data_IF_455772535026
#
_entry.id   IF_455772535026
#
_cell.length_a   1.000
_cell.length_b   1.000
_cell.length_c   1.000
_cell.angle_alpha   90.00
_cell.angle_beta   90.00
_cell.angle_gamma   90.00
#
_symmetry.space_group_name_H-M   'P 1'
#
loop_
_entity.id
_entity.type
_entity.pdbx_description
1 polymer ?
#
# COMPACT_ATOMS: atom_id res chain seq x y z
N UNK A 1 -26.68 14.64 6.66
CA UNK A 1 -26.11 15.27 7.87
C UNK A 1 -26.17 13.63 8.42
N UNK A 2 -24.13 13.03 8.36
CA UNK A 2 -24.38 11.69 8.90
C UNK A 2 -23.91 11.83 10.49
N UNK A 3 -24.71 11.31 11.16
CA UNK A 3 -25.14 11.08 12.63
C UNK A 3 -23.50 10.33 12.98
N UNK A 4 -23.35 10.77 13.87
CA UNK A 4 -22.04 9.74 14.67
C UNK A 4 -22.64 8.26 14.84
N UNK A 5 -21.51 7.49 14.85
CA UNK A 5 -21.68 6.03 14.21
C UNK A 5 -20.92 5.50 14.82
N UNK A 6 -20.56 4.38 16.15
CA UNK A 6 -19.98 3.62 16.28
C UNK A 6 -19.46 2.34 15.85
N UNK A 7 -18.67 2.46 15.14
CA UNK A 7 -18.26 0.48 14.53
C UNK A 7 -16.91 0.30 15.53
N UNK A 8 -16.66 -1.23 15.83
CA UNK A 8 -16.25 -2.00 16.90
C UNK A 8 -15.43 -1.04 17.60
N UNK A 9 -15.84 -0.14 18.48
CA UNK A 9 -15.86 0.21 19.44
C UNK A 9 -15.20 1.97 19.03
N UNK A 10 -14.96 2.04 18.08
CA UNK A 10 -14.81 3.28 17.12
C UNK A 10 -16.30 4.30 17.04
N UNK A 11 -16.06 5.53 18.12
CA UNK A 11 -16.95 6.53 17.37
C UNK A 11 -16.33 7.80 16.26
N UNK A 12 -17.14 6.88 15.06
CA UNK A 12 -16.95 8.23 14.45
C UNK A 12 -17.72 9.35 14.50
N UNK A 13 -16.91 10.49 14.67
CA UNK A 13 -17.46 12.09 14.58
C UNK A 13 -17.30 12.63 13.21
N UNK A 14 -18.58 12.75 12.45
CA UNK A 14 -18.75 13.69 11.46
C UNK A 14 -18.24 15.13 11.86
N UNK A 15 -17.29 15.11 11.30
CA UNK A 15 -16.46 16.50 10.67
C UNK A 15 -17.13 17.17 9.28
N UNK A 16 -17.79 17.96 8.91
CA UNK A 16 -18.54 18.13 7.49
C UNK A 16 -17.36 18.68 6.95
N UNK A 17 -17.89 18.00 5.70
CA UNK A 17 -16.41 18.64 4.46
C UNK A 17 -17.38 19.66 3.81
N UNK A 18 -16.83 20.65 3.44
CA UNK A 18 -16.83 21.55 2.81
C UNK A 18 -16.02 21.82 1.36
N UNK A 19 -17.24 21.57 0.31
CA UNK A 19 -16.57 21.48 -0.64
C UNK A 19 -15.44 22.61 -1.59
N UNK A 20 -14.19 21.99 -1.61
CA UNK A 20 -13.49 22.94 -2.17
C UNK A 20 -13.74 24.09 -3.06
N UNK A 21 -13.68 25.17 -1.80
CA UNK A 21 -13.59 26.56 -3.05
C UNK A 21 -12.04 26.73 -2.81
N UNK A 22 -11.65 26.66 -3.95
CA UNK A 22 -10.24 26.67 -4.18
C UNK A 22 -10.25 28.99 -4.16
N UNK A 23 -9.24 29.34 -3.64
CA UNK A 23 -7.90 29.19 -3.56
C UNK A 23 -7.40 28.67 -2.30
N UNK A 24 -8.35 28.65 -1.30
CA UNK A 24 -7.90 28.36 0.37
C UNK A 24 -8.34 27.34 0.77
N UNK A 25 -7.71 26.27 0.30
CA UNK A 25 -7.31 24.78 0.95
C UNK A 25 -7.18 25.33 2.38
N UNK A 26 -6.91 26.25 3.27
CA UNK A 26 -6.81 26.48 4.97
C UNK A 26 -8.69 26.43 5.74
N UNK A 27 -9.47 26.26 4.71
CA UNK A 27 -10.70 26.39 5.61
C UNK A 27 -11.10 25.46 5.60
N UNK A 28 -10.58 23.70 5.65
CA UNK A 28 -10.14 22.44 5.77
C UNK A 28 -10.35 21.80 7.13
N UNK A 29 -9.45 22.68 8.39
CA UNK A 29 -9.47 22.44 9.80
C UNK A 29 -10.28 23.14 10.38
N UNK A 30 -11.40 24.11 9.98
CA UNK A 30 -11.81 25.30 11.50
C UNK A 30 -12.87 24.50 12.26
N UNK A 31 -13.49 23.28 11.92
CA UNK A 31 -14.35 22.32 12.69
C UNK A 31 -13.14 21.60 13.08
N UNK A 32 -12.22 20.82 13.04
CA UNK A 32 -11.57 20.03 13.24
C UNK A 32 -10.71 20.36 14.40
N UNK A 33 -10.29 21.78 14.14
CA UNK A 33 -9.30 22.88 14.74
C UNK A 33 -10.69 22.91 15.97
N UNK A 34 -11.85 23.59 15.68
CA UNK A 34 -12.39 23.67 16.87
C UNK A 34 -12.59 22.53 17.70
N UNK A 35 -12.87 21.35 17.34
CA UNK A 35 -12.88 19.75 18.21
C UNK A 35 -11.95 19.45 19.00
N UNK A 36 -10.44 19.77 18.19
CA UNK A 36 -9.00 19.77 19.46
C UNK A 36 -9.57 20.63 20.53
N UNK A 37 -9.40 22.20 19.95
CA UNK A 37 -9.28 23.28 21.51
C UNK A 37 -10.57 22.45 22.25
N UNK A 38 -11.48 22.17 22.09
CA UNK A 38 -12.60 21.91 22.84
C UNK A 38 -12.10 20.80 23.67
N UNK A 39 -11.80 19.58 23.16
CA UNK A 39 -11.23 18.26 23.46
C UNK A 39 -9.90 17.60 23.80
N UNK A 40 -8.85 18.53 23.48
CA UNK A 40 -7.33 18.54 23.63
C UNK A 40 -7.34 17.75 24.64
N UNK A 41 -7.13 17.90 25.91
CA UNK A 41 -7.31 17.46 27.68
C UNK A 41 -7.53 16.31 27.58
N UNK A 42 -9.00 15.62 26.77
CA UNK A 42 -9.31 14.70 26.84
C UNK A 42 -8.85 13.18 26.03
N UNK A 43 -7.92 13.48 25.20
CA UNK A 43 -7.22 13.23 24.23
C UNK A 43 -5.83 12.59 24.63
N UNK A 44 -5.69 11.05 24.65
CA UNK A 44 -4.03 10.77 25.75
C UNK A 44 -3.51 10.21 24.04
N UNK A 45 -4.02 10.36 22.68
CA UNK A 45 -2.92 10.07 21.80
C UNK A 45 -4.03 10.17 20.69
N UNK A 46 -3.19 11.64 20.10
CA UNK A 46 -3.65 12.14 18.79
C UNK A 46 -2.79 11.72 17.81
N UNK A 47 -3.77 11.28 16.47
CA UNK A 47 -2.89 10.24 15.42
C UNK A 47 -2.83 11.11 14.15
N UNK A 48 -2.46 11.50 13.64
CA UNK A 48 -2.41 12.50 12.07
C UNK A 48 -1.81 11.00 11.07
N UNK A 49 -2.26 11.10 9.90
CA UNK A 49 -1.30 10.61 8.74
C UNK A 49 -1.00 11.51 7.96
N UNK A 50 0.09 11.24 7.50
CA UNK A 50 1.23 12.02 6.84
C UNK A 50 2.00 13.54 7.24
N UNK A 51 2.96 13.66 6.74
CA UNK A 51 3.37 14.88 7.21
C UNK A 51 2.64 16.08 5.97
N UNK A 52 1.76 16.69 6.12
CA UNK A 52 1.38 18.10 5.76
C UNK A 52 1.30 19.14 6.84
N UNK A 53 0.89 20.70 6.36
CA UNK A 53 1.21 21.84 6.68
C UNK A 53 0.08 21.57 7.92
N UNK A 54 -1.24 20.92 7.45
CA UNK A 54 -2.54 20.96 8.50
C UNK A 54 -2.38 19.58 9.70
N UNK A 55 -1.34 19.25 9.12
CA UNK A 55 -0.57 18.05 10.21
C UNK A 55 0.31 18.49 11.43
N UNK A 56 1.27 19.32 11.01
CA UNK A 56 2.17 20.31 11.65
C UNK A 56 1.50 20.90 12.73
N UNK A 57 0.44 21.80 11.89
CA UNK A 57 -0.25 22.99 12.72
C UNK A 57 -1.41 22.20 14.05
N UNK A 58 -2.03 20.85 13.93
CA UNK A 58 -2.65 20.20 14.83
C UNK A 58 -1.47 19.89 15.45
N UNK A 59 -0.60 19.09 15.28
CA UNK A 59 0.49 18.46 16.50
C UNK A 59 0.55 19.59 17.30
N UNK A 60 0.92 20.48 16.89
CA UNK A 60 1.69 21.69 17.61
C UNK A 60 0.25 22.15 18.44
N UNK A 61 -0.71 22.96 17.89
CA UNK A 61 -2.03 22.78 18.69
C UNK A 61 -2.09 22.20 19.74
N UNK A 62 -1.91 20.74 19.63
CA UNK A 62 -2.56 19.59 20.47
C UNK A 62 -1.75 19.63 21.72
N UNK A 63 -0.08 19.29 21.25
CA UNK A 63 0.84 19.70 22.01
C UNK A 63 1.07 20.50 22.92
N UNK A 64 0.39 21.91 22.45
CA UNK A 64 0.43 23.21 23.67
C UNK A 64 -0.85 23.38 24.56
N UNK A 65 -1.74 22.51 24.40
CA UNK A 65 -3.11 22.64 25.11
C UNK A 65 -3.23 21.34 26.07
N UNK A 66 -2.58 20.21 25.56
CA UNK A 66 -2.35 18.69 26.39
C UNK A 66 -0.82 18.68 26.27
N UNK A 67 0.06 19.00 27.21
CA UNK A 67 1.47 18.31 26.97
C UNK A 67 1.64 16.91 27.01
N UNK A 68 0.93 16.94 28.33
CA UNK A 68 1.14 14.96 28.95
C UNK A 68 0.75 13.84 27.92
N UNK A 69 -0.41 14.50 26.45
CA UNK A 69 -0.83 13.77 26.02
C UNK A 69 -0.06 13.30 24.19
N UNK A 70 0.20 12.27 24.00
CA UNK A 70 0.91 11.64 22.60
C UNK A 70 0.49 12.30 22.01
N UNK A 71 1.40 12.76 20.66
CA UNK A 71 1.31 12.85 19.57
C UNK A 71 1.86 11.64 18.55
N UNK A 72 1.43 11.22 17.60
CA UNK A 72 1.50 10.42 16.71
C UNK A 72 1.33 11.03 15.14
N UNK A 73 2.75 10.35 14.34
CA UNK A 73 2.41 10.33 12.94
C UNK A 73 2.21 9.40 12.45
N UNK A 74 1.92 9.04 11.49
CA UNK A 74 1.65 7.48 10.94
C UNK A 74 2.51 7.90 9.33
N UNK A 75 3.19 7.60 8.65
CA UNK A 75 3.43 7.99 7.55
C UNK A 75 3.04 6.80 6.53
N UNK A 76 2.03 6.60 5.89
CA UNK A 76 1.32 6.04 5.09
C UNK A 76 1.70 6.51 3.34
N UNK A 77 3.33 6.44 3.27
CA UNK A 77 3.77 6.44 1.92
C UNK A 77 5.51 6.25 2.12
N UNK A 78 5.81 5.76 0.97
CA UNK A 78 7.26 5.50 0.39
C UNK A 78 8.44 6.38 1.33
N UNK A 79 8.12 7.21 1.99
CA UNK A 79 8.84 8.23 2.85
C UNK A 79 9.10 9.62 2.36
N UNK A 80 8.94 9.51 0.63
CA UNK A 80 9.41 10.57 -0.18
C UNK A 80 8.67 11.95 0.35
N UNK A 81 9.01 12.99 1.64
CA UNK A 81 9.01 13.98 1.55
C UNK A 81 9.27 15.25 0.69
N UNK A 82 8.59 15.62 -0.08
CA UNK A 82 8.76 16.70 -1.33
C UNK A 82 9.42 17.69 -0.76
N UNK A 83 10.16 17.71 0.46
CA UNK A 83 10.46 18.78 0.88
C UNK A 83 11.04 19.81 0.05
N UNK A 84 11.15 20.35 -1.56
CA UNK A 84 11.56 21.50 -2.28
C UNK A 84 11.31 23.03 -1.55
N UNK A 85 12.57 23.04 -0.84
CA UNK A 85 12.69 24.85 -0.01
C UNK A 85 12.98 25.54 -1.21
N UNK A 86 12.29 26.01 -2.00
CA UNK A 86 12.57 27.18 -2.76
C UNK A 86 13.19 28.47 -1.54
N UNK A 87 13.99 29.28 -2.42
CA UNK A 87 14.22 30.80 -1.36
C UNK A 87 13.35 31.62 -1.13
N UNK A 88 12.66 31.47 -0.61
CA UNK A 88 11.00 32.48 -0.10
C UNK A 88 10.71 32.35 0.91
N UNK A 89 10.54 33.62 1.60
CA UNK A 89 9.48 33.43 3.02
C UNK A 89 8.20 32.03 2.96
N UNK A 90 7.85 32.10 2.15
CA UNK A 90 6.42 30.88 2.45
C UNK A 90 7.36 29.58 2.38
N UNK A 91 8.21 29.24 2.00
CA UNK A 91 9.58 27.72 2.56
C UNK A 91 10.14 28.20 3.77
N UNK A 92 10.74 28.97 3.89
CA UNK A 92 11.16 28.95 5.54
C UNK A 92 10.14 28.57 6.88
N UNK A 93 8.85 29.91 6.15
CA UNK A 93 7.79 29.58 7.69
C UNK A 93 7.60 28.05 7.19
N UNK A 94 7.28 27.56 6.47
CA UNK A 94 7.18 25.74 6.02
C UNK A 94 8.22 25.16 6.64
N UNK A 95 9.12 25.23 6.86
CA UNK A 95 10.60 24.92 7.13
C UNK A 95 10.58 24.54 8.97
N UNK A 96 10.15 25.94 9.43
CA UNK A 96 10.13 26.19 10.59
C UNK A 96 8.87 25.36 11.24
N UNK A 97 7.58 25.62 10.76
CA UNK A 97 6.30 24.30 10.89
C UNK A 97 7.05 23.83 11.47
N UNK A 98 7.27 22.75 10.40
CA UNK A 98 7.97 21.14 10.07
C UNK A 98 8.89 21.24 11.59
N UNK A 99 9.63 21.78 11.33
CA UNK A 99 10.64 21.95 12.41
C UNK A 99 9.70 21.76 13.55
N UNK A 100 9.59 22.49 14.10
CA UNK A 100 8.31 22.48 15.24
C UNK A 100 7.24 21.55 15.56
N UNK A 101 6.51 20.82 14.57
CA UNK A 101 5.95 19.62 14.64
C UNK A 101 6.64 18.30 15.30
N UNK A 102 8.06 18.16 14.47
CA UNK A 102 9.41 17.00 14.73
C UNK A 102 9.71 17.38 16.08
N UNK A 103 9.72 18.17 16.63
CA UNK A 103 10.43 18.55 18.03
C UNK A 103 9.35 18.07 18.63
N UNK A 104 7.98 18.91 18.46
CA UNK A 104 6.74 18.01 19.57
C UNK A 104 6.07 16.82 19.29
N UNK A 105 6.57 16.14 18.11
CA UNK A 105 5.91 14.89 17.75
C UNK A 105 6.59 13.85 19.13
N UNK A 106 5.73 13.21 19.45
CA UNK A 106 6.52 11.86 20.36
C UNK A 106 6.68 10.28 19.53
N UNK A 107 6.30 10.27 18.42
CA UNK A 107 6.19 9.06 17.47
C UNK A 107 5.74 9.06 16.03
N UNK A 108 6.77 8.62 15.61
CA UNK A 108 6.57 8.51 14.45
C UNK A 108 6.90 7.42 13.39
N UNK A 109 5.68 6.67 13.03
CA UNK A 109 6.29 5.35 11.93
C UNK A 109 6.04 5.50 10.63
N UNK A 110 6.73 4.61 10.29
CA UNK A 110 7.38 4.24 8.65
C UNK A 110 6.75 2.65 8.67
N UNK A 111 6.26 2.58 6.90
CA UNK A 111 6.02 1.51 6.72
C UNK A 111 6.27 0.42 6.17
N UNK A 112 7.53 0.96 5.10
CA UNK A 112 8.87 0.00 4.60
C UNK A 112 10.42 0.44 5.15
N UNK A 113 10.98 -0.71 4.81
CA UNK A 113 12.35 0.31 5.17
C UNK A 113 13.13 1.66 4.09
N UNK A 114 12.84 1.54 2.87
CA UNK A 114 12.76 2.11 2.06
C UNK A 114 12.00 3.24 2.43
N UNK A 115 11.17 3.49 3.04
CA UNK A 115 10.51 4.77 4.14
C UNK A 115 10.96 5.01 5.24
N UNK A 116 11.82 4.49 5.52
CA UNK A 116 12.65 4.93 6.83
C UNK A 116 14.58 5.71 6.29
N UNK A 117 15.22 4.97 5.22
CA UNK A 117 15.43 5.86 4.45
C UNK A 117 15.66 6.61 3.91
N UNK A 118 14.78 6.90 3.38
CA UNK A 118 13.77 8.50 2.90
C UNK A 118 13.28 9.68 3.77
N UNK A 119 12.81 9.15 4.88
CA UNK A 119 12.84 9.98 6.11
C UNK A 119 14.02 10.59 6.30
N UNK A 120 14.63 9.39 6.29
CA UNK A 120 16.52 9.87 7.68
C UNK A 120 16.85 10.64 6.58
N UNK A 121 17.24 10.55 5.50
CA UNK A 121 17.29 11.26 4.31
C UNK A 121 17.00 12.93 4.51
N UNK A 122 15.59 13.07 4.56
CA UNK A 122 14.88 14.01 4.38
C UNK A 122 14.47 14.92 5.94
N UNK A 123 14.61 14.61 7.17
CA UNK A 123 14.89 15.08 8.05
C UNK A 123 15.19 16.81 7.87
N UNK A 124 14.95 17.84 7.76
CA UNK A 124 15.16 18.98 8.11
C UNK A 124 16.18 19.39 9.50
N UNK A 125 17.02 19.03 9.44
CA UNK A 125 18.20 19.29 10.28
C UNK A 125 17.83 18.31 11.71
N UNK A 126 16.92 17.83 11.57
CA UNK A 126 16.31 17.51 13.03
C UNK A 126 16.63 15.58 13.32
N UNK A 127 17.36 15.39 14.32
CA UNK A 127 17.45 13.86 14.68
C UNK A 127 16.29 13.44 15.25
N UNK A 128 15.44 12.82 14.39
CA UNK A 128 13.87 12.41 15.47
C UNK A 128 14.17 10.42 14.86
N UNK A 129 15.85 10.22 15.08
CA UNK A 129 15.34 8.62 15.10
C UNK A 129 15.05 7.96 16.28
N UNK A 130 15.08 8.79 17.47
CA UNK A 130 14.96 8.08 18.73
C UNK A 130 13.15 7.99 18.57
N UNK A 131 12.32 8.50 17.50
CA UNK A 131 10.81 8.88 17.92
C UNK A 131 10.82 7.87 16.58
N UNK A 132 11.29 7.60 15.68
CA UNK A 132 11.17 6.28 14.67
C UNK A 132 11.10 4.89 14.58
N UNK A 133 9.34 4.32 14.67
CA UNK A 133 9.31 2.99 14.25
C UNK A 133 9.16 2.34 13.64
N UNK A 134 8.83 1.20 13.02
CA UNK A 134 9.27 -0.10 12.14
C UNK A 134 6.95 -0.34 12.24
N UNK A 135 6.30 -0.23 11.86
CA UNK A 135 5.00 -0.27 11.54
C UNK A 135 4.34 -0.67 10.49
N UNK A 136 4.47 -2.29 9.90
CA UNK A 136 3.84 -1.84 8.90
C UNK A 136 2.56 -2.11 8.33
N UNK A 137 2.17 -1.95 7.00
CA UNK A 137 0.42 -2.55 7.25
C UNK A 137 0.42 -3.53 7.66
N UNK A 138 -1.03 -4.29 8.55
CA UNK A 138 -1.04 -5.82 8.58
C UNK A 138 -2.05 -6.11 7.53
N UNK A 139 -2.55 -7.50 7.88
CA UNK A 139 -3.52 -7.86 7.10
C UNK A 139 -4.78 -8.18 8.10
N UNK A 140 -5.94 -8.33 7.30
CA UNK A 140 -7.34 -8.65 8.27
C UNK A 140 -7.32 -10.11 8.74
N UNK A 141 -6.65 -10.52 9.86
CA UNK A 141 -6.57 -11.88 9.76
C UNK A 141 -9.01 -12.18 10.30
N UNK A 142 -8.92 -11.04 11.07
CA UNK A 142 -10.17 -11.68 11.56
C UNK A 142 -11.61 -11.51 10.17
N UNK A 143 -11.25 -10.89 9.20
CA UNK A 143 -11.43 -11.43 7.95
C UNK A 143 -11.60 -12.82 7.61
N UNK A 144 -10.47 -13.17 7.35
CA UNK A 144 -10.23 -14.49 6.92
C UNK A 144 -11.46 -15.34 7.78
N UNK A 145 -11.29 -15.30 8.93
CA UNK A 145 -12.47 -16.14 10.17
C UNK A 145 -13.59 -16.14 9.83
N UNK A 146 -14.04 -14.60 9.93
CA UNK A 146 -15.25 -14.39 9.25
C UNK A 146 -15.76 -14.72 7.92
N UNK A 147 -14.95 -14.98 6.89
CA UNK A 147 -15.26 -15.24 5.35
C UNK A 147 -15.13 -16.74 5.20
N UNK A 148 -14.44 -17.45 6.47
CA UNK A 148 -14.58 -18.96 6.51
C UNK A 148 -13.59 -19.58 5.53
N UNK A 149 -12.26 -18.80 5.16
CA UNK A 149 -12.02 -19.26 3.93
C UNK A 149 -10.42 -20.18 4.66
N UNK A 150 -10.43 -21.47 4.12
CA UNK A 150 -9.29 -21.75 4.04
C UNK A 150 -8.50 -21.53 3.06
N UNK A 151 -7.06 -21.52 3.57
CA UNK A 151 -6.13 -21.11 3.26
C UNK A 151 -5.58 -22.27 2.34
N UNK A 152 -4.90 -22.63 1.16
CA UNK A 152 -4.72 -23.52 0.42
C UNK A 152 -2.75 -23.53 0.45
N UNK A 153 -2.66 -24.16 0.87
CA UNK A 153 -1.21 -25.22 0.58
C UNK A 153 -1.66 -25.20 -1.11
N UNK A 154 0.30 -25.34 -1.30
CA UNK A 154 1.02 -25.47 -2.68
C UNK A 154 0.17 -26.03 -3.55
N UNK A 155 0.16 -27.52 -3.06
CA UNK A 155 -0.43 -28.65 -3.52
C UNK A 155 -1.99 -28.54 -4.26
N UNK A 156 -2.87 -27.54 -3.58
CA UNK A 156 -4.54 -27.46 -3.87
C UNK A 156 -4.33 -25.95 -4.74
N UNK A 157 -3.33 -25.75 -4.78
CA UNK A 157 -2.97 -24.62 -6.09
C UNK A 157 -3.61 -24.77 -7.11
N UNK A 158 -4.20 -23.86 -7.96
CA UNK A 158 -4.16 -23.91 -9.22
C UNK A 158 -3.12 -23.58 -9.98
N UNK A 159 -2.37 -24.03 -11.51
CA UNK A 159 -1.54 -23.15 -12.14
C UNK A 159 -1.92 -21.75 -12.84
N UNK A 160 -1.96 -20.93 -11.69
CA UNK A 160 -2.80 -19.14 -11.77
C UNK A 160 -1.75 -18.34 -11.97
N UNK A 161 -1.62 -17.44 -12.52
CA UNK A 161 -1.20 -16.06 -12.24
C UNK A 161 -1.82 -14.92 -11.59
N UNK A 162 -1.82 -14.31 -11.08
CA UNK A 162 -2.89 -13.32 -10.95
C UNK A 162 -2.64 -11.52 -11.06
N UNK A 163 -2.95 -10.53 -11.28
CA UNK A 163 -2.13 -9.26 -11.13
C UNK A 163 -3.54 -8.30 -10.53
N UNK A 164 -3.69 -7.89 -9.55
CA UNK A 164 -4.71 -6.57 -9.11
C UNK A 164 -4.43 -5.74 -8.92
N UNK A 165 -5.66 -4.72 -9.25
CA UNK A 165 -5.14 -3.09 -9.15
C UNK A 165 -5.68 -2.53 -10.42
N UNK A 166 -5.62 -1.33 -10.29
CA UNK A 166 -6.56 -0.34 -11.20
C UNK A 166 -5.66 -0.87 -12.64
N UNK A 167 -5.93 -1.23 -13.47
CA UNK A 167 -5.16 -1.64 -15.11
C UNK A 167 -5.34 -0.84 -15.77
N UNK A 168 -4.26 -0.86 -16.85
CA UNK A 168 -3.51 0.01 -18.12
C UNK A 168 -3.83 1.73 -17.27
N UNK A 169 -3.62 1.68 -15.85
CA UNK A 169 -2.40 2.99 -15.42
C UNK A 169 -1.13 2.84 -15.35
N UNK A 170 -0.47 4.44 -15.89
CA UNK A 170 0.76 4.30 -16.19
C UNK A 170 1.48 3.74 -14.68
N UNK A 171 0.80 4.23 -13.34
CA UNK A 171 1.18 3.78 -11.89
C UNK A 171 1.63 2.28 -12.02
N UNK A 172 0.72 1.12 -12.56
CA UNK A 172 0.31 0.07 -12.65
C UNK A 172 1.17 -1.19 -13.46
N UNK A 173 1.10 -0.15 -14.97
CA UNK A 173 1.86 -0.72 -16.31
C UNK A 173 1.56 -2.06 -16.60
N UNK A 174 0.41 -2.13 -16.33
CA UNK A 174 -0.17 -3.58 -16.76
C UNK A 174 0.62 -3.72 -18.09
N UNK A 175 0.54 -3.07 -19.39
CA UNK A 175 1.11 -3.06 -20.35
C UNK A 175 2.85 -4.07 -20.58
N UNK A 176 2.88 -3.97 -19.41
CA UNK A 176 4.52 -4.54 -19.58
C UNK A 176 4.15 -6.10 -18.93
N UNK A 177 3.37 -6.71 -18.10
CA UNK A 177 2.86 -8.25 -17.77
C UNK A 177 2.32 -8.12 -19.29
N UNK A 178 1.15 -7.94 -19.87
CA UNK A 178 0.85 -7.97 -20.93
C UNK A 178 2.39 -8.55 -22.41
N UNK A 179 2.52 -7.53 -22.60
CA UNK A 179 4.11 -7.48 -23.36
C UNK A 179 4.90 -8.64 -23.08
N UNK A 180 5.33 -9.06 -21.65
CA UNK A 180 6.14 -10.13 -21.18
C UNK A 180 5.43 -11.71 -21.49
N UNK A 181 3.70 -11.73 -21.49
CA UNK A 181 3.60 -13.02 -22.20
C UNK A 181 2.98 -13.03 -23.70
N UNK A 182 3.45 -12.00 -24.63
CA UNK A 182 2.78 -11.96 -25.70
C UNK A 182 3.19 -12.96 -26.55
N UNK A 183 4.64 -13.79 -26.65
CA UNK A 183 5.64 -14.71 -26.82
C UNK A 183 5.39 -16.11 -26.23
N UNK A 184 4.91 -15.93 -24.99
CA UNK A 184 5.02 -16.88 -23.68
C UNK A 184 4.26 -18.25 -24.21
N UNK A 185 4.90 -19.33 -24.42
CA UNK A 185 3.76 -20.77 -24.22
C UNK A 185 3.02 -20.82 -22.76
N UNK A 186 2.01 -20.46 -22.79
CA UNK A 186 1.46 -20.43 -21.12
C UNK A 186 1.08 -21.63 -20.73
N UNK A 187 0.87 -23.07 -21.64
CA UNK A 187 0.41 -24.64 -21.45
C UNK A 187 -0.91 -24.79 -20.70
N UNK A 188 -1.11 -24.69 -19.86
CA UNK A 188 -2.18 -25.14 -18.87
C UNK A 188 -2.20 -23.74 -17.70
N UNK A 189 -1.11 -23.10 -17.96
CA UNK A 189 -1.50 -21.95 -17.18
C UNK A 189 -2.34 -20.57 -17.25
N UNK A 190 -3.22 -19.80 -17.04
CA UNK A 190 -4.17 -19.12 -16.62
C UNK A 190 -3.58 -17.80 -15.71
N UNK A 191 -3.76 -16.90 -16.43
CA UNK A 191 -3.33 -15.28 -16.07
C UNK A 191 -5.02 -14.85 -15.61
N UNK A 192 -4.83 -13.96 -14.85
CA UNK A 192 -6.38 -12.67 -14.06
C UNK A 192 -5.53 -12.28 -14.50
N UNK A 193 -6.40 -11.05 -14.47
CA UNK A 193 -5.99 -9.32 -14.25
C UNK A 193 -7.08 -8.69 -14.03
N UNK A 194 -7.01 -8.86 -12.61
CA UNK A 194 -8.22 -8.23 -11.79
C UNK A 194 -8.05 -7.03 -11.20
N UNK A 195 -9.10 -6.24 -11.90
CA UNK A 195 -9.31 -4.11 -11.30
C UNK A 195 -10.09 -4.14 -12.92
N UNK A 196 -10.83 -2.54 -12.13
CA UNK A 196 -11.49 -1.73 -13.54
C UNK A 196 -10.11 -1.17 -13.98
N UNK A 197 -10.45 -1.16 -15.39
CA UNK A 197 -9.97 -0.26 -16.79
C UNK A 197 -11.03 0.82 -16.85
N UNK A 198 -10.17 1.88 -16.82
CA UNK A 198 -10.84 3.37 -17.27
C UNK A 198 -11.69 3.20 -18.09
N UNK A 199 -12.90 3.35 -18.99
CA UNK A 199 -13.18 3.00 -19.98
C UNK A 199 -12.96 4.71 -21.34
N UNK A 200 -12.21 5.65 -20.25
CA UNK A 200 -11.64 6.83 -20.92
C UNK A 200 -10.45 6.32 -21.01
N UNK A 201 -9.75 5.89 -20.88
CA UNK A 201 -8.26 5.28 -21.20
C UNK A 201 -8.18 4.87 -22.71
N UNK A 202 -8.72 5.03 -23.71
CA UNK A 202 -8.68 4.67 -25.09
C UNK A 202 -7.27 3.96 -25.57
N UNK A 203 -6.13 4.94 -25.00
CA UNK A 203 -4.88 3.70 -25.62
C UNK A 203 -4.55 2.56 -25.10
N UNK A 204 -4.61 2.15 -23.74
CA UNK A 204 -5.02 1.30 -23.19
C UNK A 204 -5.93 0.11 -24.11
N UNK A 205 -7.30 0.40 -23.84
CA UNK A 205 -8.39 -0.18 -24.68
C UNK A 205 -8.10 -0.96 -26.01
N UNK A 206 -7.00 0.04 -26.71
CA UNK A 206 -6.68 -0.76 -27.70
C UNK A 206 -5.76 -1.11 -28.13
N UNK A 207 -4.84 -0.92 -26.63
CA UNK A 207 -3.49 -1.99 -26.59
C UNK A 207 -4.46 -3.57 -26.46
N UNK A 208 -4.90 -3.59 -25.42
CA UNK A 208 -5.73 -4.91 -25.40
C UNK A 208 -6.50 -5.42 -26.79
N UNK A 209 -6.97 -4.60 -27.11
CA UNK A 209 -7.31 -5.17 -28.60
C UNK A 209 -6.50 -5.74 -29.54
N UNK A 210 -5.70 -4.76 -29.50
CA UNK A 210 -4.24 -5.25 -30.25
C UNK A 210 -3.41 -6.56 -30.08
N UNK A 211 -3.38 -6.69 -28.48
CA UNK A 211 -2.92 -8.15 -27.90
C UNK A 211 -3.70 -8.74 -28.44
N UNK A 212 -4.86 -9.05 -28.22
CA UNK A 212 -6.06 -10.67 -28.43
C UNK A 212 -6.08 -10.68 -30.27
N UNK A 213 -5.87 -9.91 -31.14
CA UNK A 213 -6.00 -9.42 -32.40
C UNK A 213 -4.90 -10.26 -32.93
N UNK A 214 -3.68 -10.00 -32.37
CA UNK A 214 -2.68 -10.56 -32.77
C UNK A 214 -2.16 -11.78 -32.17
N UNK A 215 -2.96 -12.45 -31.14
CA UNK A 215 -2.34 -13.36 -30.37
C UNK A 215 -4.27 -13.82 -29.73
N UNK A 216 -4.69 -14.61 -30.87
CA UNK A 216 -6.09 -14.97 -30.49
C UNK A 216 -6.36 -16.05 -29.79
N UNK A 217 -4.73 -16.91 -29.22
CA UNK A 217 -5.06 -18.07 -28.75
C UNK A 217 -4.94 -18.07 -26.94
N UNK A 218 -4.33 -16.71 -27.10
CA UNK A 218 -3.84 -16.00 -25.10
C UNK A 218 -5.97 -15.84 -24.84
N UNK A 219 -6.77 -15.83 -25.46
CA UNK A 219 -7.64 -14.91 -24.93
C UNK A 219 -9.13 -16.27 -24.16
N UNK A 220 -8.28 -17.78 -23.90
CA UNK A 220 -8.29 -18.77 -22.74
C UNK A 220 -7.55 -18.37 -21.82
N UNK A 221 -6.81 -17.94 -22.21
CA UNK A 221 -5.44 -18.04 -20.61
C UNK A 221 -5.45 -16.78 -20.13
N UNK A 222 -5.70 -15.65 -20.42
CA UNK A 222 -5.37 -14.35 -20.36
C UNK A 222 -6.67 -13.95 -20.26
N UNK A 223 -7.27 -13.48 -19.19
CA UNK A 223 -8.74 -13.35 -18.78
C UNK A 223 -8.82 -11.99 -17.87
N UNK A 224 -9.40 -10.83 -18.63
CA UNK A 224 -9.87 -9.29 -17.78
C UNK A 224 -11.33 -10.10 -16.69
N UNK A 225 -11.21 -9.89 -15.63
CA UNK A 225 -12.03 -9.74 -14.56
C UNK A 225 -13.40 -8.82 -14.44
N UNK A 226 -12.76 -7.51 -14.51
CA UNK A 226 -13.05 -6.50 -13.86
C UNK A 226 -12.70 -6.08 -12.83
N UNK A 227 -13.28 -5.10 -12.29
CA UNK A 227 -13.04 -4.80 -10.46
C UNK A 227 -14.21 -6.12 -9.86
N UNK A 228 -13.64 -6.75 -9.09
CA UNK A 228 -14.02 -7.88 -7.98
C UNK A 228 -14.31 -6.46 -6.35
N UNK A 229 -15.54 -6.03 -6.11
CA UNK A 229 -15.42 -5.12 -5.20
C UNK A 229 -16.12 -6.09 -3.89
N UNK A 230 -16.18 -7.53 -3.96
CA UNK A 230 -16.34 -8.55 -3.05
C UNK A 230 -15.28 -9.21 -2.23
N UNK A 231 -15.17 -8.64 -1.18
CA UNK A 231 -14.20 -9.54 -0.99
C UNK A 231 -13.51 -10.97 -0.26
N UNK A 232 -14.57 -11.83 -0.36
CA UNK A 232 -14.48 -13.23 0.12
C UNK A 232 -14.18 -13.48 -1.71
N UNK A 233 -15.07 -13.17 -2.84
CA UNK A 233 -14.87 -13.68 -4.21
C UNK A 233 -13.06 -13.30 -4.60
N UNK A 234 -12.93 -12.00 -4.28
CA UNK A 234 -11.34 -11.39 -4.53
C UNK A 234 -10.30 -12.05 -4.04
N UNK A 235 -10.56 -12.75 -2.36
CA UNK A 235 -9.61 -13.50 -1.93
C UNK A 235 -9.30 -14.82 -2.65
N UNK A 236 -10.51 -15.41 -3.29
CA UNK A 236 -10.55 -16.75 -3.48
C UNK A 236 -9.98 -17.08 -4.79
N UNK A 237 -9.45 -16.07 -5.67
CA UNK A 237 -8.44 -15.79 -7.22
C UNK A 237 -6.99 -15.41 -5.90
N UNK A 238 -6.52 -14.93 -5.09
CA UNK A 238 -5.50 -15.19 -4.70
C UNK A 238 -5.30 -16.61 -3.69
N UNK A 239 -5.99 -17.48 -3.26
CA UNK A 239 -5.82 -18.15 -2.79
C UNK A 239 -5.67 -19.93 -3.54
N UNK A 240 -6.46 -19.34 -5.06
CA UNK A 240 -5.68 -20.67 -5.69
C UNK A 240 -4.94 -20.47 -6.85
N UNK A 241 -4.42 -19.27 -6.57
CA UNK A 241 -3.11 -18.80 -7.99
C UNK A 241 -2.17 -19.34 -7.01
N UNK A 242 -1.16 -20.11 -7.78
CA UNK A 242 0.30 -19.88 -7.41
C UNK A 242 1.33 -18.59 -7.72
N UNK A 243 0.96 -17.74 -7.70
CA UNK A 243 1.72 -16.71 -8.57
C UNK A 243 0.99 -15.50 -8.61
N UNK A 244 1.64 -14.16 -8.03
CA UNK A 244 1.05 -12.27 -7.82
C UNK A 244 2.27 -11.96 -8.43
N UNK A 245 1.72 -11.64 -9.59
CA UNK A 245 2.34 -10.45 -10.37
C UNK A 245 2.20 -8.96 -10.17
N UNK A 246 2.99 -7.93 -10.20
CA UNK A 246 2.76 -6.27 -10.06
C UNK A 246 4.00 -5.72 -11.10
N UNK A 247 3.86 -5.02 -11.64
CA UNK A 247 4.64 -4.19 -12.49
C UNK A 247 4.90 -2.93 -12.42
N UNK A 248 4.47 -2.68 -11.11
CA UNK A 248 4.01 -1.49 -10.49
C UNK A 248 5.14 -0.43 -10.80
N UNK A 249 4.84 0.47 -11.89
CA UNK A 249 6.23 1.69 -11.53
C UNK A 249 6.05 2.70 -10.06
N UNK A 250 5.47 2.55 -9.10
CA UNK A 250 5.57 2.96 -7.84
C UNK A 250 4.02 2.52 -7.06
N UNK A 251 4.55 2.35 -5.59
CA UNK A 251 3.45 1.65 -4.61
C UNK A 251 3.78 2.53 -3.42
N UNK A 252 2.79 3.06 -2.37
CA UNK A 252 3.12 3.59 -1.21
C UNK A 252 3.98 2.43 -0.03
N UNK A 253 2.70 1.44 0.19
CA UNK A 253 2.98 -0.02 0.26
C UNK A 253 2.87 -1.25 -0.28
N UNK A 254 1.35 -1.15 -1.21
CA UNK A 254 1.10 -2.30 -1.88
C UNK A 254 0.46 -3.40 -0.98
N UNK A 255 -0.88 -2.82 -0.68
CA UNK A 255 -1.25 -3.74 0.18
C UNK A 255 -1.95 -5.00 -0.51
N UNK A 256 -2.05 -5.16 -1.86
CA UNK A 256 -1.67 -6.30 -2.42
C UNK A 256 -0.66 -7.39 -2.68
N UNK A 257 0.44 -6.82 -1.96
CA UNK A 257 1.27 -7.74 -1.55
C UNK A 257 1.47 -8.20 -0.29
N UNK A 258 0.87 -7.79 0.58
CA UNK A 258 0.25 -8.61 1.57
C UNK A 258 -0.87 -9.55 1.71
N UNK A 259 -1.63 -9.76 0.88
CA UNK A 259 -2.42 -10.21 0.41
C UNK A 259 -1.86 -11.48 -0.22
N UNK A 260 -1.04 -11.02 -1.62
CA UNK A 260 -0.68 -12.06 -2.62
C UNK A 260 0.75 -12.74 -0.48
N UNK A 261 1.48 -12.50 -0.51
CA UNK A 261 2.15 -12.94 0.59
C UNK A 261 0.81 -14.26 1.83
N UNK A 262 -0.18 -12.99 2.41
CA UNK A 262 -0.95 -14.38 2.82
C UNK A 262 -1.83 -15.17 2.54
N UNK A 263 -2.23 -15.05 0.97
CA UNK A 263 -2.20 -16.29 0.41
C UNK A 263 -1.70 -17.45 -0.25
N UNK A 264 0.08 -16.81 0.19
CA UNK A 264 1.18 -17.88 -0.51
C UNK A 264 1.10 -17.87 -1.91
N UNK A 265 1.19 -16.91 -2.40
CA UNK A 265 1.46 -16.73 -3.47
C UNK A 265 2.86 -16.28 -3.42
N UNK A 266 3.60 -16.80 -4.71
CA UNK A 266 5.15 -16.59 -5.09
C UNK A 266 4.60 -15.08 -5.34
N UNK A 267 5.91 -14.69 -4.86
CA UNK A 267 5.82 -12.78 -5.81
C UNK A 267 6.68 -12.42 -6.68
N UNK A 268 6.31 -12.29 -8.00
CA UNK A 268 6.85 -11.53 -8.99
C UNK A 268 6.83 -10.09 -9.06
N UNK A 269 7.75 -9.11 -8.76
CA UNK A 269 7.67 -7.85 -8.32
C UNK A 269 8.56 -6.70 -8.56
N UNK A 270 8.54 -6.08 -9.52
CA UNK A 270 9.00 -4.79 -9.29
C UNK A 270 9.01 -4.12 -7.72
N UNK A 271 10.68 -3.87 -7.82
CA UNK A 271 10.34 -2.83 -6.05
C UNK A 271 10.47 -1.66 -5.93
N UNK A 272 8.82 -2.00 -5.21
CA UNK A 272 8.02 -1.04 -4.98
C UNK A 272 7.42 -1.48 -3.29
N UNK A 273 7.48 -0.24 -2.76
CA UNK A 273 6.51 0.17 -1.64
C UNK A 273 7.06 -1.23 -0.79
N UNK A 274 5.94 -2.24 -0.35
CA UNK A 274 7.11 -3.46 1.12
C UNK A 274 7.25 -4.72 0.54
N UNK A 275 7.69 -4.72 -1.13
CA UNK A 275 7.99 -5.61 -1.82
C UNK A 275 9.30 -6.14 -1.24
N UNK A 276 10.07 -5.84 -0.87
CA UNK A 276 11.42 -6.03 -0.45
C UNK A 276 11.54 -6.53 0.77
N UNK A 277 10.59 -6.01 2.26
CA UNK A 277 10.22 -6.04 3.47
C UNK A 277 9.33 -7.49 3.36
N UNK A 278 8.57 -7.70 2.44
CA UNK A 278 8.06 -9.06 2.17
C UNK A 278 8.39 -10.10 1.90
N UNK A 279 8.90 -10.08 0.40
CA UNK A 279 10.14 -10.93 -0.07
C UNK A 279 10.66 -11.64 0.50
N UNK A 280 11.41 -11.07 1.99
CA UNK A 280 12.18 -11.45 2.91
C UNK A 280 13.56 -11.86 2.32
N UNK A 281 14.25 -11.20 1.76
CA UNK A 281 15.58 -11.05 0.65
C UNK A 281 15.69 -12.47 -0.16
N UNK A 282 14.46 -12.02 -0.80
CA UNK A 282 13.89 -13.29 -2.06
C UNK A 282 13.43 -14.97 -1.47
N UNK A 283 13.07 -14.78 -0.89
CA UNK A 283 12.27 -16.43 0.12
C UNK A 283 11.05 -16.39 -0.61
N UNK A 284 10.55 -15.11 -0.36
CA UNK A 284 8.62 -15.53 -1.12
C UNK A 284 8.65 -14.96 -2.38
N UNK A 285 9.43 -14.38 -3.13
CA UNK A 285 9.43 -13.97 -4.10
C UNK A 285 10.79 -13.38 -5.07
N UNK A 286 10.52 -12.77 -6.25
CA UNK A 286 11.39 -12.41 -7.16
C UNK A 286 11.16 -10.73 -7.49
N UNK A 287 12.74 -10.31 -7.41
CA UNK A 287 12.21 -8.85 -8.23
C UNK A 287 12.55 -8.22 -9.84
N UNK A 288 11.76 -7.89 -10.28
CA UNK A 288 11.49 -7.27 -11.70
C UNK A 288 12.55 -6.60 -12.09
N UNK A 289 13.06 -6.01 -12.61
CA UNK A 289 13.62 -4.68 -13.16
C UNK A 289 12.29 -3.69 -14.28
N UNK A 290 12.52 -2.57 -13.39
CA UNK A 290 11.35 -1.77 -14.31
C UNK A 290 11.55 -1.19 -15.28
N UNK A 291 10.56 -1.77 -16.18
CA UNK A 291 10.33 -1.56 -17.48
C UNK A 291 10.84 -2.55 -18.48
N UNK A 292 11.55 -3.70 -17.78
CA UNK A 292 12.05 -5.03 -18.77
C UNK A 292 11.26 -6.07 -19.18
N UNK A 293 10.53 -5.90 -20.05
CA UNK A 293 9.37 -7.26 -21.05
C UNK A 293 10.32 -8.41 -20.56
N UNK A 294 11.61 -8.49 -21.09
CA UNK A 294 12.10 -9.69 -21.94
C UNK A 294 12.91 -10.17 -20.20
N UNK A 295 13.13 -9.87 -19.19
CA UNK A 295 13.46 -10.05 -18.27
C UNK A 295 12.20 -10.49 -17.39
N UNK A 296 11.15 -9.87 -17.75
CA UNK A 296 9.59 -10.96 -17.08
C UNK A 296 9.19 -11.88 -17.53
N UNK A 297 9.39 -11.86 -19.34
CA UNK A 297 9.23 -12.90 -20.00
C UNK A 297 10.08 -14.02 -19.48
N UNK A 298 11.43 -14.03 -19.47
CA UNK A 298 12.14 -15.22 -18.89
C UNK A 298 11.50 -15.59 -17.35
N UNK A 299 11.38 -14.96 -16.47
CA UNK A 299 10.75 -15.02 -14.91
C UNK A 299 9.64 -15.98 -15.20
N UNK A 300 8.56 -15.39 -16.12
CA UNK A 300 7.24 -16.31 -16.14
C UNK A 300 7.37 -17.83 -16.85
N UNK A 301 8.41 -17.86 -18.06
CA UNK A 301 8.65 -18.81 -18.67
C UNK A 301 9.52 -20.07 -17.70
N UNK A 302 10.27 -19.64 -16.83
CA UNK A 302 10.59 -20.86 -15.71
C UNK A 302 10.06 -20.88 -15.00
N UNK A 303 9.06 -20.25 -14.32
CA UNK A 303 7.96 -20.94 -13.33
C UNK A 303 6.98 -21.96 -14.04
N UNK A 304 6.80 -21.66 -15.03
CA UNK A 304 5.75 -22.12 -16.45
C UNK A 304 6.53 -23.59 -16.56
N UNK A 305 7.37 -23.76 -16.81
CA UNK A 305 8.69 -24.89 -17.36
C UNK A 305 8.82 -25.63 -15.75
N UNK A 306 8.49 -24.91 -14.30
CA UNK A 306 8.70 -25.79 -13.34
C UNK A 306 10.69 -25.46 -13.11
N UNK A 307 11.29 -24.30 -13.35
CA UNK A 307 12.37 -24.35 -13.57
C UNK A 307 12.79 -23.19 -12.27
N UNK A 308 11.99 -22.70 -11.65
CA UNK A 308 12.03 -21.71 -11.01
C UNK A 308 11.14 -22.72 -9.50
N UNK A 309 11.66 -22.84 -8.36
CA UNK A 309 10.90 -22.82 -7.03
C UNK A 309 9.97 -22.25 -6.24
N UNK A 310 8.83 -22.31 -6.68
CA UNK A 310 8.02 -21.47 -6.54
C UNK A 310 6.80 -21.38 -4.82
N UNK A 311 7.19 -23.27 -4.58
CA UNK A 311 6.55 -23.55 -3.45
C UNK A 311 7.69 -23.67 -1.63
N UNK A 312 7.06 -22.07 -1.80
CA UNK A 312 8.29 -21.61 -0.87
C UNK A 312 7.87 -20.98 0.42
N UNK A 313 6.70 -21.87 0.90
CA UNK A 313 5.71 -20.60 1.99
C UNK A 313 5.48 -22.21 3.20
N UNK A 314 6.55 -23.62 3.16
CA UNK A 314 6.71 -24.60 4.11
C UNK A 314 6.49 -24.39 6.02
N UNK A 315 7.50 -23.01 5.86
CA UNK A 315 7.65 -22.64 6.89
C UNK A 315 6.82 -21.55 7.37
N UNK A 316 6.30 -21.18 6.75
CA UNK A 316 5.52 -19.34 7.27
C UNK A 316 4.43 -19.28 8.00
N UNK A 317 5.17 -18.09 8.69
CA UNK A 317 3.54 -17.99 9.76
C UNK A 317 2.94 -16.79 9.46
N UNK A 318 1.49 -16.99 9.25
CA UNK A 318 0.64 -15.90 9.19
C UNK A 318 0.73 -14.58 9.85
N UNK A 319 0.88 -15.04 11.30
CA UNK A 319 0.72 -14.29 12.24
C UNK A 319 1.30 -12.40 12.28
N UNK A 320 2.90 -13.30 11.72
CA UNK A 320 3.17 -11.81 11.39
C UNK A 320 3.05 -10.89 10.78
N UNK A 321 2.20 -10.81 9.68
CA UNK A 321 1.67 -10.13 9.15
C UNK A 321 0.45 -9.65 9.64
N UNK A 322 -0.38 -9.94 10.46
CA UNK A 322 -1.57 -9.60 10.90
C UNK A 322 -1.75 -8.15 11.62
N UNK A 323 -2.51 -7.54 11.77
CA UNK A 323 -2.83 -6.16 12.09
C UNK A 323 -2.13 -6.20 14.00
N UNK A 324 -2.85 -7.41 14.34
CA UNK A 324 -3.04 -7.56 15.98
C UNK A 324 -1.38 -7.64 15.99
N UNK A 325 -0.69 -8.50 15.39
CA UNK A 325 0.88 -8.46 15.40
C UNK A 325 1.86 -7.41 15.47
N UNK A 326 1.22 -6.66 14.50
CA UNK A 326 2.08 -5.42 14.09
C UNK A 326 1.32 -3.92 15.32
N UNK A 327 0.31 -3.75 15.96
CA UNK A 327 -0.15 -3.22 16.85
C UNK A 327 0.36 -4.07 18.04
N UNK A 328 0.65 -4.78 18.37
CA UNK A 328 1.22 -5.56 19.48
C UNK A 328 2.87 -5.11 19.75
N UNK A 329 3.38 -5.35 18.47
CA UNK A 329 4.71 -4.40 18.92
C UNK A 329 5.08 -3.11 19.07
N UNK A 330 3.76 -2.05 18.74
CA UNK A 330 4.39 -0.73 19.38
C UNK A 330 4.48 -0.65 21.02
N UNK A 331 5.52 -0.69 21.35
CA UNK A 331 5.75 -0.47 22.57
C UNK A 331 5.61 0.97 22.85
N UNK A 332 4.41 1.08 23.36
CA UNK A 332 4.11 2.79 23.92
C UNK A 332 4.85 2.70 25.07
N UNK A 333 6.18 3.12 25.50
CA UNK A 333 6.94 3.20 26.29
C UNK A 333 6.15 3.98 27.61
N UNK A 334 5.16 3.82 28.10
CA UNK A 334 4.97 3.80 29.66
C UNK A 334 6.02 4.67 30.25
#
# INVERSE_FOLDING_TARGET
>A
MYEAKTIRDVELVPVSYIKKLRPFSFVFGFKLMRYLFCNARKIDLFMRFHVTITTAIMIIIYKMLNRNGIAYIKLDSNGVMNFEYKNNLKSLFRKLLYRRMFELVDFVSYETKMGLENITQQTIGIDISSKLFYMPNGFDEDMIKHLDINVKEYSDKENVMITVGRLGTNQKNTELFLKAVENIDLKDWVIYLIGDIDPQNITFLEFVSNFFSNHPEKKKSVIFTGAISDKRHLWEYYNKSKVFVLTSRCESYGLVLNEAKRFRNFIVSTNVGAFEDLVESGKYGCEIPQDNTDYLACILEKIILGQLDIDVYNDFSPESLSYYYQVKRMKLNN
#
